data_IF_700333545992
#
_entry.id   IF_700333545992
#
_cell.length_a   1.000
_cell.length_b   1.000
_cell.length_c   1.000
_cell.angle_alpha   90.00
_cell.angle_beta   90.00
_cell.angle_gamma   90.00
#
_symmetry.space_group_name_H-M   'P 1'
#
loop_
_entity.id
_entity.type
_entity.pdbx_description
1 polymer ?
#
# COMPACT_ATOMS: atom_id res chain seq x y z
N UNK A 1 16.96 -29.39 4.74
CA UNK A 1 15.75 -28.47 4.91
C UNK A 1 15.11 -27.69 3.47
N UNK A 2 14.05 -27.78 3.07
CA UNK A 2 13.45 -27.30 2.27
C UNK A 2 13.29 -25.95 2.41
N UNK A 3 13.91 -25.02 1.74
CA UNK A 3 13.83 -23.39 1.91
C UNK A 3 12.07 -23.04 1.43
N UNK A 4 11.45 -23.44 0.89
CA UNK A 4 10.33 -23.39 0.44
C UNK A 4 9.18 -23.93 1.94
N UNK A 5 9.37 -24.75 2.83
CA UNK A 5 8.90 -25.21 3.68
C UNK A 5 9.11 -24.17 5.06
N UNK A 6 10.96 -23.82 5.18
CA UNK A 6 10.73 -23.29 6.35
C UNK A 6 10.04 -21.61 5.73
N UNK A 7 9.77 -21.27 4.74
CA UNK A 7 9.14 -20.02 4.37
C UNK A 7 7.62 -19.97 4.14
N UNK A 8 7.03 -21.29 4.40
CA UNK A 8 5.59 -21.20 4.43
C UNK A 8 5.70 -21.77 6.29
N UNK A 9 6.28 -22.01 6.53
CA UNK A 9 6.24 -22.08 7.91
C UNK A 9 6.24 -20.94 9.06
N UNK A 10 7.45 -20.14 8.49
CA UNK A 10 8.19 -18.71 8.89
C UNK A 10 6.64 -17.87 9.13
N UNK A 11 6.20 -17.67 7.56
CA UNK A 11 4.97 -17.11 7.35
C UNK A 11 3.65 -17.40 8.08
N UNK A 12 3.24 -19.01 8.61
CA UNK A 12 1.87 -19.28 9.13
C UNK A 12 1.86 -18.52 10.69
N UNK A 13 3.20 -18.56 11.13
CA UNK A 13 3.08 -17.67 12.77
C UNK A 13 2.71 -16.02 12.90
N UNK A 14 2.69 -15.49 11.94
CA UNK A 14 2.07 -14.01 11.57
C UNK A 14 0.59 -14.56 10.83
N UNK A 15 -0.74 -14.14 11.46
CA UNK A 15 -1.72 -13.77 11.16
C UNK A 15 -1.89 -12.41 10.58
N UNK A 16 -1.39 -12.05 9.52
CA UNK A 16 -1.73 -10.95 8.96
C UNK A 16 -0.72 -10.06 7.54
N UNK A 17 -0.74 -9.48 7.00
CA UNK A 17 0.22 -8.65 6.08
C UNK A 17 1.06 -7.80 6.71
N UNK A 18 2.48 -8.45 6.60
CA UNK A 18 3.12 -7.71 7.25
C UNK A 18 3.95 -6.43 6.62
N UNK A 19 5.54 -5.83 7.26
CA UNK A 19 5.56 -4.89 6.57
C UNK A 19 6.51 -5.42 5.02
N UNK A 20 6.40 -4.75 3.97
CA UNK A 20 7.35 -5.32 2.69
C UNK A 20 6.18 -6.23 2.17
N UNK A 21 5.41 -6.47 2.44
CA UNK A 21 4.35 -7.87 2.05
C UNK A 21 3.98 -7.71 0.04
N UNK A 22 3.48 -5.67 0.35
CA UNK A 22 3.23 -5.27 -0.90
C UNK A 22 4.23 -5.22 -2.06
N UNK A 23 5.24 -5.11 -1.68
CA UNK A 23 6.79 -4.66 -2.24
C UNK A 23 6.83 -6.33 -3.47
N UNK A 24 6.48 -7.43 -3.01
CA UNK A 24 6.23 -8.75 -3.58
C UNK A 24 5.46 -8.50 -4.89
N UNK A 25 4.32 -7.73 -5.29
CA UNK A 25 3.29 -7.43 -6.19
C UNK A 25 3.70 -6.92 -7.15
N UNK A 26 4.83 -6.08 -6.84
CA UNK A 26 5.78 -4.77 -7.84
C UNK A 26 6.92 -5.03 -8.36
N UNK A 27 7.73 -5.76 -7.39
CA UNK A 27 9.15 -6.52 -8.25
C UNK A 27 9.34 -7.60 -7.79
N UNK A 28 10.22 -7.95 -8.85
CA UNK A 28 10.38 -9.42 -8.82
C UNK A 28 12.46 -9.36 -7.92
N UNK A 29 12.18 -10.18 -6.94
CA UNK A 29 13.45 -10.17 -5.98
C UNK A 29 13.46 -11.99 -5.78
N UNK A 30 14.56 -12.36 -6.99
CA UNK A 30 14.57 -14.14 -6.79
C UNK A 30 14.68 -14.82 -4.98
N UNK A 31 15.73 -14.07 -4.71
CA UNK A 31 15.80 -14.45 -3.16
C UNK A 31 15.46 -14.61 -2.22
N UNK A 32 13.88 -13.53 -2.40
CA UNK A 32 13.14 -13.26 -1.37
C UNK A 32 11.77 -14.04 -1.85
N UNK A 33 11.30 -14.36 -3.21
CA UNK A 33 9.97 -14.30 -3.39
C UNK A 33 10.01 -14.99 -5.03
N UNK A 34 9.42 -15.83 -4.81
CA UNK A 34 8.87 -16.59 -6.48
C UNK A 34 8.26 -15.72 -7.08
N UNK A 35 8.60 -15.75 -8.76
CA UNK A 35 7.58 -14.59 -9.21
C UNK A 35 6.46 -15.80 -9.52
N UNK A 36 5.34 -14.97 -9.16
CA UNK A 36 3.56 -14.98 -9.49
C UNK A 36 3.48 -15.55 -11.25
N UNK A 37 3.04 -16.68 -11.60
CA UNK A 37 2.51 -17.18 -12.87
C UNK A 37 0.83 -16.62 -12.87
N UNK A 38 0.37 -17.01 -13.65
CA UNK A 38 -1.25 -16.54 -14.76
C UNK A 38 -2.18 -17.96 -13.88
N UNK A 39 -1.37 -19.05 -13.08
CA UNK A 39 -2.31 -19.61 -12.41
C UNK A 39 -2.50 -19.70 -10.95
N UNK A 40 -1.35 -18.51 -10.56
CA UNK A 40 -1.54 -18.34 -9.31
C UNK A 40 -2.47 -17.01 -8.76
N UNK A 41 -3.18 -17.60 -7.75
CA UNK A 41 -4.39 -16.02 -7.27
C UNK A 41 -3.81 -15.06 -7.07
N UNK A 42 -2.65 -14.79 -7.02
CA UNK A 42 -1.71 -13.94 -6.35
C UNK A 42 -1.82 -12.45 -7.82
N UNK A 43 -1.59 -13.78 -8.84
CA UNK A 43 -1.29 -12.90 -10.31
C UNK A 43 -2.43 -11.47 -10.64
N UNK A 44 -3.38 -11.76 -10.23
CA UNK A 44 -4.49 -10.72 -10.02
C UNK A 44 -4.11 -9.73 -9.82
N UNK A 45 -3.76 -10.00 -8.30
CA UNK A 45 -2.95 -8.74 -7.74
C UNK A 45 -1.56 -7.99 -7.98
N UNK A 46 -0.61 -8.66 -9.18
CA UNK A 46 0.24 -8.34 -9.38
C UNK A 46 -0.12 -7.35 -10.88
N UNK A 47 -1.08 -8.09 -11.56
CA UNK A 47 -1.80 -7.30 -12.48
C UNK A 47 -2.00 -5.65 -12.24
N UNK A 48 -2.57 -5.78 -11.67
CA UNK A 48 -3.41 -4.63 -11.54
C UNK A 48 -2.70 -3.43 -10.50
N UNK A 49 -1.71 -4.04 -9.69
CA UNK A 49 -1.00 -2.91 -8.75
C UNK A 49 -0.08 -2.50 -9.82
N UNK A 50 0.79 -3.22 -10.60
CA UNK A 50 2.00 -3.04 -11.88
C UNK A 50 1.15 -1.90 -12.36
N UNK A 51 -0.41 -2.18 -13.71
CA UNK A 51 -0.88 -1.18 -14.09
C UNK A 51 -1.53 -0.01 -13.73
N UNK A 52 -1.53 0.12 -12.56
CA UNK A 52 -1.96 0.82 -11.81
C UNK A 52 -0.78 1.86 -11.44
N UNK A 53 0.36 1.24 -10.81
CA UNK A 53 1.81 2.37 -10.89
C UNK A 53 2.17 2.56 -11.94
N UNK A 54 1.66 1.81 -12.85
CA UNK A 54 2.33 2.54 -14.39
C UNK A 54 1.49 3.44 -14.73
N UNK A 55 -0.02 3.60 -14.83
CA UNK A 55 -0.85 4.50 -15.02
C UNK A 55 -0.47 6.03 -14.07
N UNK A 56 -0.29 5.41 -12.89
CA UNK A 56 -0.04 6.54 -12.21
C UNK A 56 1.50 7.44 -12.31
N UNK A 57 2.61 6.45 -12.83
CA UNK A 57 4.23 7.09 -13.14
C UNK A 57 3.88 7.82 -14.70
N UNK A 58 2.58 7.54 -15.37
CA UNK A 58 2.53 8.12 -16.72
C UNK A 58 1.78 9.52 -16.60
N UNK A 59 1.09 8.98 -16.16
CA UNK A 59 -0.03 10.54 -15.80
C UNK A 59 -0.47 11.26 -14.35
N UNK A 60 -0.05 10.96 -13.22
CA UNK A 60 0.11 11.60 -11.65
C UNK A 60 -1.22 10.63 -11.68
N UNK A 61 -2.27 9.85 -12.16
CA UNK A 61 -3.22 9.18 -11.76
C UNK A 61 -3.52 7.60 -12.02
N UNK A 62 -3.86 6.86 -11.10
CA UNK A 62 -3.70 5.59 -11.02
C UNK A 62 -4.72 4.77 -11.73
N UNK A 63 -5.88 5.95 -12.00
CA UNK A 63 -7.09 5.46 -12.83
C UNK A 63 -6.85 4.79 -14.61
N UNK A 64 -7.21 4.25 -14.75
CA UNK A 64 -7.37 3.93 -16.77
C UNK A 64 -8.34 2.88 -17.04
N UNK A 65 -9.30 4.11 -16.95
CA UNK A 65 -10.72 3.52 -17.78
C UNK A 65 -10.58 2.43 -18.65
N UNK A 66 -9.70 3.11 -19.79
CA UNK A 66 -9.72 2.20 -21.14
C UNK A 66 -8.90 1.05 -20.51
N UNK A 67 -8.11 0.47 -19.45
CA UNK A 67 -8.13 -0.86 -19.66
C UNK A 67 -8.72 -1.92 -18.66
N UNK A 68 -9.23 -2.56 -19.40
CA UNK A 68 -9.93 -3.87 -19.02
C UNK A 68 -9.64 -4.23 -18.05
N UNK A 69 -8.59 -4.45 -17.46
CA UNK A 69 -8.56 -4.76 -15.72
C UNK A 69 -9.04 -3.94 -14.08
N UNK A 70 -9.02 -2.41 -15.24
CA UNK A 70 -8.68 -1.40 -13.91
C UNK A 70 -10.01 -0.63 -14.71
N UNK A 71 -11.15 -0.83 -15.32
CA UNK A 71 -12.26 -0.17 -15.58
C UNK A 71 -13.29 0.78 -14.47
N UNK A 72 -13.49 -1.12 -13.96
CA UNK A 72 -14.36 -0.99 -12.75
C UNK A 72 -13.34 -0.12 -11.35
N UNK A 73 -12.60 -0.47 -11.44
CA UNK A 73 -11.81 0.85 -9.82
C UNK A 73 -11.92 1.67 -10.24
N UNK A 74 -12.02 2.77 -9.18
CA UNK A 74 -12.12 4.04 -8.98
C UNK A 74 -11.14 4.27 -7.51
N UNK A 75 -10.02 4.42 -7.48
CA UNK A 75 -9.11 5.13 -6.75
C UNK A 75 -9.15 6.87 -6.67
N UNK A 76 -9.99 7.01 -5.87
CA UNK A 76 -10.05 8.39 -4.96
C UNK A 76 -9.35 9.24 -4.73
N UNK A 77 -8.34 10.36 -4.94
CA UNK A 77 -7.57 11.24 -4.51
C UNK A 77 -8.39 10.93 -2.87
N UNK A 78 -6.94 10.91 -1.82
CA UNK A 78 -7.14 11.53 -0.85
C UNK A 78 -7.24 12.78 -0.86
N UNK A 79 -7.94 13.20 0.39
CA UNK A 79 -8.42 14.71 0.81
C UNK A 79 -8.31 14.38 2.53
N UNK A 80 -7.88 15.90 2.92
CA UNK A 80 -8.38 15.84 4.70
C UNK A 80 -9.88 15.90 4.84
N UNK A 81 -10.96 16.37 4.20
CA UNK A 81 -12.22 16.00 4.56
C UNK A 81 -12.38 14.01 4.80
N UNK A 82 -12.01 13.76 3.58
CA UNK A 82 -12.56 12.51 3.09
C UNK A 82 -12.08 11.17 3.49
N UNK A 83 -10.43 11.59 3.21
CA UNK A 83 -9.63 10.44 3.71
C UNK A 83 -9.90 9.29 2.95
N UNK A 84 -9.85 9.23 1.93
CA UNK A 84 -10.62 7.95 1.25
C UNK A 84 -8.68 7.12 0.41
N UNK A 85 -8.95 6.28 1.00
CA UNK A 85 -7.60 5.16 0.58
C UNK A 85 -8.38 4.13 0.01
N UNK A 86 -8.23 3.07 -0.92
CA UNK A 86 -8.16 2.24 -1.85
C UNK A 86 -7.71 0.87 -0.62
N UNK A 87 -8.40 0.43 -0.03
CA UNK A 87 -8.20 -1.13 0.72
C UNK A 87 -7.95 -2.07 -0.69
N UNK A 88 -6.96 -3.03 -0.80
CA UNK A 88 -6.35 -3.83 -1.81
C UNK A 88 -6.45 -5.05 -1.15
N UNK A 89 -7.25 -6.29 -0.76
CA UNK A 89 -7.11 -7.38 -0.66
C UNK A 89 -8.33 -8.13 -1.39
N UNK A 90 -8.82 -9.32 -1.09
CA UNK A 90 -9.47 -10.19 -2.29
C UNK A 90 -10.68 -9.52 -3.07
N UNK A 91 -10.97 -8.10 -2.65
CA UNK A 91 -11.36 -7.07 -2.93
C UNK A 91 -11.19 -6.30 -3.28
N UNK A 92 -11.06 -4.98 -4.05
CA UNK A 92 -10.73 -4.04 -4.30
C UNK A 92 -11.54 -2.92 -4.10
N UNK A 93 -11.63 -2.39 -2.80
CA UNK A 93 -12.78 -1.52 -2.18
C UNK A 93 -11.99 0.70 -2.29
N UNK A 94 -13.05 1.00 -2.62
CA UNK A 94 -12.67 2.80 -2.16
C UNK A 94 -13.40 2.42 -0.45
N UNK A 95 -12.43 2.77 0.44
CA UNK A 95 -12.58 3.32 1.36
C UNK A 95 -12.50 4.56 2.33
N UNK A 96 -13.03 4.74 3.45
CA UNK A 96 -12.99 6.26 4.16
C UNK A 96 -12.44 6.10 5.20
N UNK A 97 -11.17 6.79 6.14
CA UNK A 97 -10.97 7.32 7.08
C UNK A 97 -10.38 5.80 8.01
N UNK A 98 -8.86 5.77 7.35
CA UNK A 98 -8.17 4.47 7.98
C UNK A 98 -7.99 4.67 8.83
N UNK A 99 -7.80 3.74 10.32
CA UNK A 99 -7.33 3.88 11.22
C UNK A 99 -7.66 4.75 12.60
N UNK A 100 -8.49 5.60 12.01
CA UNK A 100 -9.08 6.71 12.76
C UNK A 100 -9.12 6.52 13.94
N UNK A 101 -9.78 5.99 14.60
CA UNK A 101 -9.69 5.72 16.25
C UNK A 101 -8.34 5.88 16.98
N UNK A 102 -6.87 5.06 15.97
CA UNK A 102 -5.67 4.78 16.85
C UNK A 102 -4.93 6.68 16.01
N UNK A 103 -5.05 6.84 15.19
CA UNK A 103 -4.65 8.43 14.70
C UNK A 103 -5.28 9.59 15.65
N UNK A 104 -6.28 9.47 16.07
CA UNK A 104 -6.71 10.41 17.58
C UNK A 104 -6.13 10.32 18.78
N UNK A 105 -6.17 9.41 19.23
CA UNK A 105 -5.06 8.62 20.48
C UNK A 105 -3.74 10.20 20.10
N UNK A 106 -2.84 9.87 18.86
CA UNK A 106 -1.44 10.09 18.70
C UNK A 106 -1.79 11.78 18.62
N UNK A 107 -2.87 12.32 18.30
CA UNK A 107 -3.19 13.79 18.08
C UNK A 107 -3.82 14.48 18.92
N UNK A 108 -4.29 13.90 19.89
CA UNK A 108 -4.21 14.12 21.12
C UNK A 108 -3.14 14.47 22.01
N UNK A 109 -2.32 13.54 22.15
CA UNK A 109 -0.90 13.03 23.33
C UNK A 109 -0.13 14.33 22.59
N UNK A 110 -0.06 14.21 20.98
CA UNK A 110 0.98 15.31 20.02
C UNK A 110 0.02 16.72 19.24
N UNK A 111 -0.43 17.39 20.02
CA UNK A 111 -1.33 18.26 19.00
C UNK A 111 -0.17 18.88 18.29
N UNK A 112 -0.16 18.89 16.70
CA UNK A 112 0.60 19.51 16.25
C UNK A 112 0.95 20.79 15.85
N UNK A 113 1.27 21.41 17.00
CA UNK A 113 1.56 22.89 16.45
C UNK A 113 2.53 23.90 15.60
N UNK A 114 1.93 23.76 14.39
CA UNK A 114 2.21 23.84 13.19
C UNK A 114 3.11 25.37 13.54
N UNK A 115 2.17 25.98 14.22
CA UNK A 115 2.63 27.65 14.56
C UNK A 115 3.96 27.99 15.20
N UNK A 116 4.56 26.76 15.78
CA UNK A 116 5.68 26.45 16.64
C UNK A 116 7.10 26.53 16.20
N UNK A 117 7.29 25.87 14.92
CA UNK A 117 8.24 25.69 14.21
C UNK A 117 8.55 27.27 14.10
N UNK A 118 9.77 28.07 14.80
CA UNK A 118 10.37 29.11 14.55
C UNK A 118 12.00 28.86 13.76
N UNK A 119 11.80 29.61 13.15
CA UNK A 119 13.52 29.37 12.69
C UNK A 119 14.49 28.44 12.99
N UNK A 120 14.28 28.00 14.63
CA UNK A 120 14.96 27.57 15.02
C UNK A 120 15.31 26.04 15.12
N UNK A 121 14.56 25.59 14.86
CA UNK A 121 14.27 23.76 14.90
C UNK A 121 14.91 23.18 13.49
N UNK A 122 14.73 24.03 12.61
CA UNK A 122 15.68 23.80 11.32
C UNK A 122 16.95 23.60 11.36
N UNK A 123 17.63 24.09 12.20
CA UNK A 123 19.40 24.08 12.51
C UNK A 123 19.54 22.72 13.31
N UNK A 124 19.07 22.26 13.78
CA UNK A 124 19.25 20.72 14.43
C UNK A 124 19.41 19.03 13.99
N UNK A 125 19.16 19.55 12.11
CA UNK A 125 19.37 18.37 11.21
C UNK A 125 20.77 18.88 10.09
N UNK A 126 21.62 19.39 10.44
CA UNK A 126 23.00 19.13 9.92
C UNK A 126 24.04 18.46 10.80
#
# INVERSE_FOLDING_TARGET
ANLKMLYNTFLSFFVGVVHHDDLMYLFVEPSVSRMFTEDDREYQIVDKLTRMFTAFAYKGDPNKQSDEKLRDIRWRAFSFKRQHYLDIGEEIVLREGLNTQRYEVWKRLFPLNWKRQSKHDLLDYE
#
